data_IF_231404114209
#
_entry.id   IF_231404114209
#
_cell.length_a   1.000
_cell.length_b   1.000
_cell.length_c   1.000
_cell.angle_alpha   90.00
_cell.angle_beta   90.00
_cell.angle_gamma   90.00
#
_symmetry.space_group_name_H-M   'P 1'
#
loop_
_entity.id
_entity.type
_entity.pdbx_description
1 polymer ?
#
# COMPACT_ATOMS: atom_id res chain seq x y z
N UNK A 1 2.87 -7.73 -3.79
CA UNK A 1 2.07 -6.11 -4.03
C UNK A 1 3.52 -5.74 -4.21
N UNK A 2 3.64 -5.03 -5.55
CA UNK A 2 4.66 -4.16 -5.69
C UNK A 2 4.60 -2.92 -4.45
N UNK A 3 5.25 -2.23 -3.99
CA UNK A 3 4.85 -0.56 -3.65
C UNK A 3 4.56 0.10 -4.31
N UNK A 4 5.27 0.42 -5.32
CA UNK A 4 4.88 1.49 -6.73
C UNK A 4 3.70 1.26 -7.14
N UNK A 5 3.44 0.58 -7.46
CA UNK A 5 2.04 -0.30 -7.94
C UNK A 5 0.92 0.62 -7.10
N UNK A 6 0.93 -0.01 -5.79
CA UNK A 6 -0.29 1.01 -4.72
C UNK A 6 0.43 2.37 -4.72
N UNK A 7 1.87 2.88 -4.70
CA UNK A 7 2.10 4.50 -4.57
C UNK A 7 0.66 4.88 -6.16
N UNK A 8 1.33 4.01 -6.83
CA UNK A 8 0.14 4.55 -8.45
C UNK A 8 -0.89 4.67 -8.22
N UNK A 9 -1.57 3.53 -7.68
CA UNK A 9 -3.36 3.45 -7.31
C UNK A 9 -3.62 4.16 -6.39
N UNK A 10 -2.82 4.77 -5.41
CA UNK A 10 -3.76 5.77 -4.71
C UNK A 10 -3.61 7.05 -4.87
N UNK A 11 -2.51 7.49 -5.52
CA UNK A 11 -1.95 8.72 -6.11
C UNK A 11 -1.15 9.35 -5.46
N UNK A 12 -0.39 8.71 -4.41
CA UNK A 12 0.94 9.59 -3.36
C UNK A 12 1.06 8.49 -2.27
N UNK A 13 2.22 8.58 -1.77
CA UNK A 13 2.80 7.93 -0.10
C UNK A 13 2.26 8.23 0.62
N UNK A 14 0.98 9.16 0.96
CA UNK A 14 0.15 9.84 1.70
C UNK A 14 -0.71 9.00 1.86
N UNK A 15 -1.47 8.88 0.69
CA UNK A 15 -2.72 8.46 0.17
C UNK A 15 -2.69 6.48 0.59
N UNK A 16 -1.49 6.43 0.18
CA UNK A 16 -0.98 5.21 0.61
C UNK A 16 -1.01 4.34 1.99
N UNK A 17 -0.32 5.19 2.84
CA UNK A 17 -0.31 5.49 4.17
C UNK A 17 -1.93 5.54 4.85
N UNK A 18 -2.45 6.12 4.37
CA UNK A 18 -3.78 6.40 5.07
C UNK A 18 -5.22 5.39 4.72
N UNK A 19 -4.67 4.69 3.83
CA UNK A 19 -5.39 3.20 3.20
C UNK A 19 -4.76 2.09 4.03
N UNK A 20 -3.21 1.82 3.91
CA UNK A 20 -3.11 0.49 5.06
C UNK A 20 -2.98 1.16 5.90
N UNK A 21 -3.22 2.22 6.95
CA UNK A 21 -3.64 2.42 8.03
C UNK A 21 -2.24 2.66 9.12
N UNK A 22 -1.66 3.00 8.29
CA UNK A 22 0.02 2.94 8.93
C UNK A 22 0.75 4.26 8.43
N UNK A 23 1.60 5.02 9.56
CA UNK A 23 2.22 6.19 9.09
C UNK A 23 3.24 6.80 7.65
N UNK A 24 3.56 7.69 7.45
CA UNK A 24 3.99 7.82 6.19
C UNK A 24 5.78 6.73 6.46
N UNK A 25 6.26 7.05 7.27
CA UNK A 25 7.43 6.17 7.66
C UNK A 25 7.40 4.77 7.66
N UNK A 26 6.23 4.14 7.80
CA UNK A 26 5.95 2.94 8.07
C UNK A 26 6.20 2.60 6.22
N UNK A 27 5.64 3.58 5.05
CA UNK A 27 5.75 3.07 4.03
C UNK A 27 6.75 2.81 3.28
N UNK A 28 7.73 4.54 3.27
CA UNK A 28 9.02 4.55 3.37
C UNK A 28 9.76 3.58 3.92
N UNK A 29 9.75 2.70 5.01
CA UNK A 29 10.31 1.58 5.50
C UNK A 29 10.53 0.29 4.60
N UNK A 30 9.30 0.37 3.77
CA UNK A 30 9.09 -1.03 3.41
C UNK A 30 9.74 -0.87 1.67
N UNK A 31 10.82 -1.75 1.33
CA UNK A 31 11.06 -2.37 0.46
C UNK A 31 10.21 -2.51 -0.58
N UNK A 32 10.78 -3.32 -1.89
CA UNK A 32 9.96 -3.25 -3.20
C UNK A 32 8.42 -3.48 -2.83
N UNK A 33 8.21 -4.59 -2.00
CA UNK A 33 7.43 -5.71 -1.61
C UNK A 33 6.91 -4.75 -1.10
N UNK A 34 5.25 -4.35 -0.25
CA UNK A 34 4.46 -4.52 0.48
C UNK A 34 5.00 -5.18 1.31
N UNK A 35 4.44 -5.19 2.93
CA UNK A 35 4.44 -6.40 3.71
C UNK A 35 2.87 -6.69 3.16
N UNK A 36 3.18 -8.33 3.61
CA UNK A 36 1.95 -9.65 3.51
C UNK A 36 0.37 -8.91 3.90
N UNK A 37 0.64 -8.05 5.73
CA UNK A 37 -0.84 -8.30 6.46
C UNK A 37 -1.28 -7.08 5.83
N UNK A 38 -0.03 -5.67 5.20
CA UNK A 38 -0.68 -4.40 4.41
C UNK A 38 -1.02 -5.05 3.49
N UNK A 39 -0.92 -5.30 2.53
CA UNK A 39 -1.36 -5.87 0.90
C UNK A 39 -2.42 -6.10 0.98
N UNK A 40 -3.16 -7.13 1.90
CA UNK A 40 -4.48 -7.63 2.01
C UNK A 40 -5.25 -6.59 2.24
N UNK A 41 -4.88 -6.23 2.95
CA UNK A 41 -5.54 -4.47 3.67
C UNK A 41 -6.06 -3.70 2.32
N UNK A 42 -4.73 -3.01 2.01
CA UNK A 42 -4.36 -2.49 0.35
C UNK A 42 -5.31 -3.18 -0.60
N UNK A 43 -5.52 -4.52 -0.54
CA UNK A 43 -6.22 -5.07 -1.95
C UNK A 43 -7.73 -4.69 -1.61
N UNK A 44 -8.33 -5.36 -0.49
CA UNK A 44 -9.29 -4.80 -0.13
C UNK A 44 -9.58 -3.27 0.51
N UNK A 45 -9.01 -2.40 0.34
CA UNK A 45 -9.32 -0.77 0.18
C UNK A 45 -9.29 -0.94 -1.22
N UNK A 46 -8.75 -1.10 -2.04
CA UNK A 46 -8.61 -0.84 -3.81
C UNK A 46 -9.67 -1.37 -4.57
N UNK A 47 -10.75 -2.48 -4.02
CA UNK A 47 -11.96 -3.10 -4.18
C UNK A 47 -11.05 -4.13 -5.24
N UNK A 48 -10.28 -5.10 -4.65
CA UNK A 48 -9.49 -5.92 -5.72
C UNK A 48 -8.93 -5.36 -6.67
N UNK A 49 -8.71 -4.52 -7.04
CA UNK A 49 -7.64 -4.09 -8.08
C UNK A 49 -6.56 -3.94 -8.23
N UNK A 50 -5.64 -3.94 -6.90
CA UNK A 50 -4.39 -4.02 -6.49
C UNK A 50 -4.68 -5.80 -6.00
N UNK A 51 -3.63 -6.39 -6.24
CA UNK A 51 -3.27 -7.77 -6.02
C UNK A 51 -2.62 -7.91 -5.11
N UNK A 52 -2.82 -9.23 -3.84
CA UNK A 52 -2.25 -9.41 -3.33
C UNK A 52 -0.52 -10.45 -3.43
#
# INVERSE_FOLDING_TARGET
>A
MLKADAITFFGSKTKLANAAGVRLASVAAWGILVPEGRAMRLQEASGGELQY
#
